data_IF_702618989241
#
_entry.id   IF_702618989241
#
_cell.length_a   1.000
_cell.length_b   1.000
_cell.length_c   1.000
_cell.angle_alpha   90.00
_cell.angle_beta   90.00
_cell.angle_gamma   90.00
#
_symmetry.space_group_name_H-M   'P 1'
#
loop_
_entity.id
_entity.type
_entity.pdbx_description
1 polymer ?
#
# COMPACT_ATOMS: atom_id res chain seq x y z
N UNK A 1 1.41 -0.06 -8.20
CA UNK A 1 0.31 -0.85 -8.55
C UNK A 1 -0.78 -2.42 -7.22
N UNK A 2 -1.67 -1.54 -6.65
CA UNK A 2 -2.27 -2.32 -5.49
C UNK A 2 -3.82 -2.79 -6.25
N UNK A 3 -3.99 -4.13 -5.28
CA UNK A 3 -5.02 -4.99 -6.44
C UNK A 3 -5.74 -6.02 -5.49
N UNK A 4 -6.38 -5.26 -4.08
CA UNK A 4 -7.18 -5.96 -3.30
C UNK A 4 -8.29 -6.68 -4.19
N UNK A 5 -8.19 -8.17 -3.52
CA UNK A 5 -9.40 -9.33 -4.57
C UNK A 5 -9.52 -10.18 -3.46
N UNK A 6 -11.09 -10.36 -2.77
CA UNK A 6 -12.39 -10.74 -3.17
C UNK A 6 -13.54 -10.31 -1.91
N UNK A 7 -14.25 -10.56 -1.80
CA UNK A 7 -15.63 -9.53 -1.33
C UNK A 7 -15.75 -8.94 -0.04
N UNK A 8 -14.63 -8.01 -0.13
CA UNK A 8 -14.13 -6.66 0.39
C UNK A 8 -13.83 -5.69 -0.25
N UNK A 9 -14.91 -5.07 0.36
CA UNK A 9 -14.72 -3.32 0.11
C UNK A 9 -12.94 -2.44 -0.14
N UNK A 10 -12.95 -2.46 -1.69
CA UNK A 10 -11.80 -1.93 -2.35
C UNK A 10 -11.31 -0.85 -2.18
N UNK A 11 -10.24 -0.72 -1.47
CA UNK A 11 -9.93 0.54 -0.96
C UNK A 11 -8.51 1.02 -1.82
N UNK A 12 -8.70 1.86 -3.03
CA UNK A 12 -7.65 1.82 -4.15
C UNK A 12 -7.23 3.47 -3.85
N UNK A 13 -5.54 3.87 -4.19
CA UNK A 13 -4.80 5.15 -4.03
C UNK A 13 -5.04 6.01 -4.92
N UNK A 14 -5.62 7.07 -5.22
CA UNK A 14 -6.13 7.86 -5.92
C UNK A 14 -5.35 9.05 -6.19
N UNK A 15 -4.42 9.15 -6.68
CA UNK A 15 -3.20 10.71 -6.90
C UNK A 15 -3.39 10.89 -9.12
N UNK A 16 -3.51 12.28 -8.98
CA UNK A 16 -2.95 12.46 -10.28
C UNK A 16 -1.49 13.06 -10.70
N UNK A 17 -0.82 11.80 -10.37
CA UNK A 17 1.02 12.61 -9.81
C UNK A 17 1.53 12.79 -11.21
N UNK A 18 0.93 12.15 -12.18
CA UNK A 18 1.23 12.70 -13.51
C UNK A 18 0.68 13.71 -14.32
N UNK A 19 -0.26 14.48 -13.56
CA UNK A 19 -1.04 15.71 -14.30
C UNK A 19 -1.82 15.60 -15.51
N UNK A 20 -2.26 14.52 -15.90
CA UNK A 20 -2.83 14.16 -17.10
C UNK A 20 -4.63 13.70 -16.76
N UNK A 21 -5.14 14.23 -15.89
CA UNK A 21 -6.48 14.90 -15.67
C UNK A 21 -7.68 13.96 -15.48
N UNK A 22 -6.78 12.37 -15.23
CA UNK A 22 -7.46 11.12 -15.02
C UNK A 22 -6.69 10.35 -13.92
N UNK A 23 -7.04 10.39 -12.82
CA UNK A 23 -6.38 9.62 -11.66
C UNK A 23 -5.97 8.25 -11.49
N UNK A 24 -4.89 7.66 -11.20
CA UNK A 24 -4.96 6.56 -11.18
C UNK A 24 -5.85 5.38 -10.41
N UNK A 25 -6.50 6.31 -9.61
CA UNK A 25 -7.77 5.35 -8.92
C UNK A 25 -8.69 5.36 -10.23
N UNK A 26 -9.47 6.21 -10.53
CA UNK A 26 -10.26 6.29 -11.93
C UNK A 26 -10.16 5.26 -13.05
N UNK A 27 -9.38 5.39 -13.35
CA UNK A 27 -8.27 3.88 -14.65
C UNK A 27 -8.60 3.03 -13.48
N UNK A 28 -8.14 2.65 -12.08
CA UNK A 28 -8.71 1.43 -11.30
C UNK A 28 -9.86 1.12 -11.13
N UNK A 29 -10.50 1.62 -11.32
CA UNK A 29 -12.05 1.80 -10.76
C UNK A 29 -13.10 1.40 -11.75
N UNK A 30 -12.36 1.82 -12.95
CA UNK A 30 -12.92 1.45 -14.42
C UNK A 30 -12.39 -0.41 -14.36
N UNK A 31 -11.20 -0.35 -14.53
CA UNK A 31 -10.84 -1.52 -14.70
C UNK A 31 -11.51 -3.05 -13.62
N UNK A 32 -12.01 -2.53 -12.73
CA UNK A 32 -12.90 -3.13 -11.40
C UNK A 32 -13.93 -3.27 -11.99
N UNK A 33 -14.68 -2.23 -12.08
CA UNK A 33 -16.16 -2.81 -12.71
C UNK A 33 -15.94 -3.50 -13.93
N UNK A 34 -15.47 -3.73 -14.94
CA UNK A 34 -15.14 -4.54 -16.15
C UNK A 34 -14.59 -5.80 -15.86
N UNK A 35 -14.32 -6.09 -14.86
CA UNK A 35 -13.91 -7.31 -13.96
C UNK A 35 -15.33 -7.52 -12.85
N UNK A 36 -16.58 -7.21 -12.85
CA UNK A 36 -17.86 -7.31 -12.83
C UNK A 36 -17.79 -7.35 -10.87
N UNK A 37 -16.50 -6.05 -10.38
CA UNK A 37 -16.97 -5.38 -9.07
C UNK A 37 -17.82 -4.13 -9.16
N UNK A 38 -19.00 -4.11 -7.62
CA UNK A 38 -20.06 -3.67 -7.87
C UNK A 38 -19.45 -2.19 -7.57
N UNK A 39 -19.48 -0.96 -7.84
CA UNK A 39 -19.13 -0.11 -7.66
C UNK A 39 -19.09 0.64 -6.41
N UNK A 40 -20.31 0.22 -5.51
CA UNK A 40 -20.85 0.36 -3.99
C UNK A 40 -19.68 -0.20 -3.20
N UNK A 41 -19.18 -1.51 -3.70
CA UNK A 41 -17.96 -1.99 -2.27
C UNK A 41 -16.74 -1.55 -2.82
N UNK A 42 -16.49 -0.71 -4.09
CA UNK A 42 -14.94 0.10 -4.37
C UNK A 42 -15.22 1.48 -3.58
N UNK A 43 -14.32 1.90 -2.93
CA UNK A 43 -13.54 3.06 -2.03
C UNK A 43 -12.77 3.48 -2.38
N UNK A 44 -12.72 4.67 -3.04
CA UNK A 44 -11.45 5.32 -3.08
C UNK A 44 -10.63 6.29 -1.67
N UNK A 45 -9.43 6.02 -1.46
CA UNK A 45 -8.54 6.82 -0.61
C UNK A 45 -7.38 7.45 -1.72
N UNK A 46 -7.78 9.20 -1.62
CA UNK A 46 -7.27 10.11 -2.36
C UNK A 46 -6.38 10.80 -1.86
N UNK A 47 -6.26 10.64 -0.73
CA UNK A 47 -5.78 11.76 0.26
C UNK A 47 -4.24 11.55 0.54
N UNK A 48 -3.39 9.77 0.46
CA UNK A 48 -2.40 9.68 0.71
C UNK A 48 -1.31 10.14 -0.43
N UNK A 49 0.01 10.71 0.15
CA UNK A 49 0.81 11.05 -0.73
C UNK A 49 2.10 10.10 -0.95
N UNK A 50 1.88 9.06 0.40
CA UNK A 50 2.80 8.22 0.68
C UNK A 50 2.32 7.29 1.19
N UNK A 51 3.06 5.96 1.13
CA UNK A 51 2.76 4.67 1.99
C UNK A 51 1.85 4.46 3.41
N UNK A 52 2.77 5.82 3.95
CA UNK A 52 2.39 5.98 5.36
C UNK A 52 1.17 6.55 5.73
N UNK A 53 0.63 7.24 4.91
CA UNK A 53 -0.49 8.47 5.03
C UNK A 53 -1.87 7.33 4.09
N UNK A 54 -1.15 6.60 3.18
CA UNK A 54 -1.94 5.39 2.72
C UNK A 54 -2.55 4.59 3.74
N UNK A 55 -1.46 4.27 4.57
CA UNK A 55 -2.44 3.02 6.01
C UNK A 55 -2.73 3.78 6.89
N UNK A 56 -2.49 4.89 7.11
CA UNK A 56 -3.08 5.64 8.09
C UNK A 56 -4.72 6.19 7.89
N UNK A 57 -4.53 6.63 6.66
CA UNK A 57 -6.19 6.97 5.84
C UNK A 57 -6.94 5.88 5.94
N UNK A 58 -6.57 4.83 5.29
CA UNK A 58 -7.10 3.97 5.18
C UNK A 58 -7.87 2.94 6.12
N UNK A 59 -6.52 2.76 7.59
CA UNK A 59 -6.94 2.64 9.01
C UNK A 59 -8.31 3.17 9.18
N UNK A 60 -8.38 4.40 9.52
CA UNK A 60 -9.78 5.38 9.14
C UNK A 60 -10.94 4.92 8.83
N UNK A 61 -10.29 4.93 7.37
CA UNK A 61 -11.90 3.91 6.78
C UNK A 61 -12.13 2.56 7.25
N UNK A 62 -11.55 1.98 7.74
CA UNK A 62 -11.34 0.17 7.92
C UNK A 62 -12.20 -0.11 9.12
N UNK A 63 -11.72 1.12 10.17
CA UNK A 63 -12.39 0.72 11.64
C UNK A 63 -13.64 1.43 11.30
N UNK A 64 -14.21 2.53 10.44
CA UNK A 64 -15.71 2.65 10.67
C UNK A 64 -16.69 1.92 10.27
N UNK A 65 -16.02 0.34 10.05
CA UNK A 65 -16.66 -0.14 9.30
C UNK A 65 -16.74 -1.69 9.18
N UNK A 66 -16.13 -1.91 10.63
CA UNK A 66 -15.87 -3.71 11.08
C UNK A 66 -16.05 -4.53 9.70
N UNK A 67 -14.60 -4.84 9.53
CA UNK A 67 -14.43 -5.88 8.77
C UNK A 67 -14.24 -6.77 9.03
N UNK A 68 -14.35 -8.00 8.88
CA UNK A 68 -13.85 -9.15 9.50
C UNK A 68 -11.74 -9.24 8.93
N UNK A 69 -11.92 -9.53 7.63
CA UNK A 69 -10.97 -9.65 6.78
C UNK A 69 -10.07 -8.76 5.81
N UNK A 70 -9.49 -8.32 6.12
CA UNK A 70 -8.21 -7.51 5.51
C UNK A 70 -7.22 -7.80 4.70
N UNK A 71 -7.72 -8.17 3.35
CA UNK A 71 -6.38 -8.49 2.32
C UNK A 71 -5.59 -7.07 2.12
N UNK A 72 -4.56 -6.81 2.12
CA UNK A 72 -3.32 -6.55 1.80
C UNK A 72 -3.03 -6.92 0.51
N UNK A 73 -2.88 -6.00 -0.67
CA UNK A 73 -2.72 -5.94 -2.00
C UNK A 73 -1.25 -5.39 -2.60
N UNK A 74 -0.20 -5.41 -2.31
CA UNK A 74 0.54 -4.97 -3.25
C UNK A 74 1.97 -4.99 -3.97
N UNK A 75 3.15 -5.07 -4.51
CA UNK A 75 4.42 -5.24 -4.82
C UNK A 75 4.26 -6.38 -3.41
N UNK A 76 5.63 -7.19 -4.06
CA UNK A 76 5.81 -8.33 -3.24
C UNK A 76 7.06 -7.17 -2.67
N UNK A 77 7.77 -6.53 -3.37
CA UNK A 77 8.80 -5.72 -2.60
C UNK A 77 8.75 -5.12 -1.14
N UNK A 78 7.41 -4.13 -1.58
CA UNK A 78 6.94 -3.15 -0.72
C UNK A 78 5.80 -3.92 0.48
N UNK A 79 5.18 -4.82 0.17
CA UNK A 79 4.40 -6.00 0.97
C UNK A 79 4.67 -5.79 2.35
N UNK A 80 6.15 -6.15 2.73
CA UNK A 80 6.31 -6.09 4.27
C UNK A 80 6.22 -5.17 4.98
N UNK A 81 6.79 -3.69 4.13
CA UNK A 81 6.52 -2.40 4.91
C UNK A 81 5.50 -1.86 4.82
N UNK A 82 4.47 -2.35 3.85
CA UNK A 82 3.26 -1.64 3.75
C UNK A 82 2.19 -2.50 4.94
N UNK A 83 2.53 -3.80 5.04
CA UNK A 83 1.77 -4.30 6.22
C UNK A 83 2.30 -3.90 7.75
N UNK A 84 3.26 -3.54 7.84
CA UNK A 84 3.94 -3.17 9.10
C UNK A 84 3.15 -1.87 9.40
N UNK A 85 3.25 -1.36 8.18
CA UNK A 85 2.59 0.28 8.73
C UNK A 85 0.66 0.20 8.95
N UNK A 86 0.27 -0.34 8.08
CA UNK A 86 -1.14 -0.80 8.61
C UNK A 86 -1.27 -1.64 10.17
N UNK A 87 -0.46 -2.29 10.40
CA UNK A 87 0.03 -2.84 11.90
C UNK A 87 -0.05 -1.92 13.06
N UNK A 88 0.69 -0.91 12.20
CA UNK A 88 1.09 0.35 12.96
C UNK A 88 -0.03 1.16 13.88
N UNK A 89 -1.20 1.55 12.53
CA UNK A 89 -2.16 1.98 12.67
C UNK A 89 -3.48 0.82 13.44
N UNK A 90 -3.01 -0.04 13.50
CA UNK A 90 -4.05 -1.06 14.04
C UNK A 90 -4.78 -2.05 13.58
N UNK A 91 -4.07 -2.25 11.94
CA UNK A 91 -5.03 -3.39 10.90
C UNK A 91 -4.30 -4.29 10.54
N UNK A 92 -4.55 -5.12 11.40
CA UNK A 92 -4.10 -6.32 11.01
C UNK A 92 -4.58 -6.91 9.20
N UNK A 93 -3.64 -7.21 8.32
CA UNK A 93 -3.69 -7.59 6.92
C UNK A 93 -3.07 -9.23 6.88
N UNK A 94 -4.41 -9.41 5.50
CA UNK A 94 -3.44 -11.04 4.86
C UNK A 94 -2.94 -10.65 4.15
N UNK A 95 -1.73 -10.33 4.21
CA UNK A 95 -0.79 -10.08 2.76
C UNK A 95 -0.64 -10.88 1.55
N UNK A 96 -0.81 -10.21 0.22
CA UNK A 96 -0.58 -10.66 -0.68
C UNK A 96 0.01 -10.02 -1.67
N UNK A 97 0.83 -10.88 -2.76
CA UNK A 97 1.51 -10.37 -3.61
C UNK A 97 0.99 -10.17 -5.23
N UNK A 98 0.84 -8.96 -5.46
CA UNK A 98 0.70 -8.51 -7.12
C UNK A 98 1.99 -8.99 -8.02
N UNK A 99 3.15 -9.23 -7.21
CA UNK A 99 3.82 -9.66 -8.59
C UNK A 99 5.37 -10.50 -7.77
N UNK A 100 6.07 -10.75 -8.31
CA UNK A 100 7.34 -11.43 -8.09
C UNK A 100 8.48 -11.22 -9.15
N UNK A 101 9.60 -10.07 -7.76
CA UNK A 101 10.61 -9.65 -8.45
C UNK A 101 11.62 -10.27 -7.44
N UNK A 102 12.80 -10.78 -8.64
CA UNK A 102 13.96 -11.55 -8.11
C UNK A 102 14.84 -11.55 -8.85
N UNK A 103 16.03 -11.55 -7.98
CA UNK A 103 17.57 -11.16 -9.16
C UNK A 103 17.61 -12.96 -9.74
N UNK A 104 17.92 -12.40 -10.93
CA UNK A 104 18.18 -13.55 -11.32
C UNK A 104 19.89 -13.72 -11.30
N UNK A 105 19.89 -14.66 -11.52
CA UNK A 105 21.34 -15.13 -11.33
C UNK A 105 22.02 -15.17 -12.52
N UNK A 106 23.43 -14.66 -12.87
CA UNK A 106 24.17 -14.50 -14.31
C UNK A 106 25.24 -14.55 -13.86
N UNK A 107 26.16 -15.16 -14.76
CA UNK A 107 27.59 -14.87 -14.54
C UNK A 107 28.24 -13.43 -14.91
N UNK A 108 27.22 -12.74 -15.70
CA UNK A 108 27.66 -11.05 -16.06
C UNK A 108 26.88 -10.06 -15.11
N UNK A 109 27.05 -9.00 -14.56
CA UNK A 109 25.91 -7.76 -14.09
C UNK A 109 25.07 -7.85 -14.55
N UNK A 110 23.65 -7.58 -14.08
CA UNK A 110 22.36 -7.62 -15.07
C UNK A 110 21.58 -6.23 -14.69
N UNK A 111 21.40 -5.24 -15.61
CA UNK A 111 21.06 -4.13 -15.10
C UNK A 111 19.59 -4.29 -14.32
N UNK A 112 18.77 -5.65 -14.46
CA UNK A 112 17.91 -5.82 -13.73
C UNK A 112 18.37 -6.08 -12.59
N UNK A 113 19.42 -6.57 -12.09
CA UNK A 113 19.60 -7.18 -10.80
C UNK A 113 19.91 -6.11 -10.16
N UNK A 114 20.52 -4.97 -10.99
CA UNK A 114 20.73 -3.53 -10.19
C UNK A 114 19.60 -2.46 -9.59
N UNK A 115 17.98 -2.69 -10.22
CA UNK A 115 16.93 -2.54 -9.78
C UNK A 115 16.38 -2.73 -9.33
N UNK A 116 16.80 -4.24 -9.10
CA UNK A 116 15.83 -4.92 -7.80
C UNK A 116 16.95 -4.33 -6.38
N UNK A 117 18.12 -4.49 -6.55
CA UNK A 117 19.00 -4.03 -5.70
C UNK A 117 18.85 -2.68 -4.71
N UNK A 118 18.69 -1.72 -6.12
CA UNK A 118 18.10 -0.71 -5.33
C UNK A 118 16.80 -0.47 -4.47
N UNK A 119 15.79 -1.09 -5.35
CA UNK A 119 14.65 -1.71 -4.32
C UNK A 119 14.81 -2.23 -2.93
N UNK A 120 15.42 -3.06 -2.72
CA UNK A 120 15.62 -3.77 -1.52
C UNK A 120 16.31 -3.15 -0.66
N UNK A 121 17.33 -2.06 -1.01
CA UNK A 121 18.10 -0.73 -0.12
C UNK A 121 17.32 0.29 0.18
N UNK A 122 16.17 0.44 -0.78
CA UNK A 122 15.02 1.78 -0.57
C UNK A 122 14.05 0.73 0.68
N UNK A 123 13.90 -0.45 0.55
CA UNK A 123 12.64 -1.33 1.63
C UNK A 123 13.99 -1.35 2.65
N UNK A 124 14.89 -1.66 2.59
CA UNK A 124 15.66 -1.72 4.52
C UNK A 124 15.95 -0.70 4.97
N UNK A 125 15.86 0.92 4.68
CA UNK A 125 16.31 2.23 4.68
C UNK A 125 14.90 2.11 5.32
N UNK A 126 13.84 2.11 4.39
CA UNK A 126 12.53 2.50 4.88
C UNK A 126 12.06 1.43 6.52
N UNK A 127 12.42 0.47 6.48
CA UNK A 127 12.13 -0.62 7.92
C UNK A 127 12.71 0.39 9.19
N UNK A 128 14.50 0.19 9.30
CA UNK A 128 15.75 1.23 9.64
C UNK A 128 14.94 2.00 10.56
N UNK A 129 13.99 3.46 8.70
CA UNK A 129 13.78 4.81 9.48
C UNK A 129 12.67 4.81 10.43
N UNK A 130 11.43 3.76 10.08
CA UNK A 130 10.68 3.28 10.87
C UNK A 130 10.85 2.70 12.47
N UNK A 131 11.72 1.54 12.75
CA UNK A 131 12.00 1.04 13.93
C UNK A 131 13.13 2.52 14.55
N UNK A 132 13.88 3.00 14.17
CA UNK A 132 14.07 4.49 14.25
C UNK A 132 13.56 5.65 15.35
N UNK A 133 12.65 5.80 14.18
CA UNK A 133 11.27 6.84 14.51
C UNK A 133 10.53 5.91 16.01
N UNK A 134 10.50 4.61 15.97
CA UNK A 134 9.86 4.34 17.29
C UNK A 134 10.71 4.41 18.56
N UNK A 135 11.97 3.66 18.11
CA UNK A 135 12.46 4.06 19.58
C UNK A 135 12.49 5.05 20.06
N UNK A 136 12.96 6.39 18.99
CA UNK A 136 12.98 8.12 19.25
C UNK A 136 11.27 8.55 19.61
N UNK A 137 10.27 7.66 19.69
CA UNK A 137 8.87 8.21 19.88
C UNK A 137 8.55 8.80 19.14
N UNK A 138 9.15 9.01 17.53
CA UNK A 138 8.49 10.65 16.57
C UNK A 138 7.69 9.60 15.33
N UNK A 139 7.36 8.88 15.57
CA UNK A 139 6.19 7.81 14.84
C UNK A 139 5.00 8.16 15.63
N UNK A 140 4.11 9.42 15.12
CA UNK A 140 2.99 9.83 15.62
C UNK A 140 1.99 8.60 15.22
N UNK A 141 1.54 8.23 16.79
CA UNK A 141 0.62 7.29 17.19
C UNK A 141 -1.10 8.55 16.95
N UNK A 142 -1.52 8.30 15.78
CA UNK A 142 -2.90 9.17 16.05
C UNK A 142 -3.88 7.82 16.80
N UNK A 143 -4.45 8.48 17.51
CA UNK A 143 -5.51 7.73 18.52
C UNK A 143 -7.02 8.42 17.97
N UNK A 144 -7.03 9.35 17.14
CA UNK A 144 -8.35 9.84 16.74
C UNK A 144 -8.30 10.33 15.36
N UNK A 145 -9.17 10.12 15.03
CA UNK A 145 -9.70 10.61 13.21
C UNK A 145 -9.39 12.32 13.51
N UNK A 146 -8.98 12.76 13.12
CA UNK A 146 -8.97 14.52 12.56
C UNK A 146 -7.90 15.10 13.14
N UNK A 147 -6.80 14.86 13.61
CA UNK A 147 -5.43 15.47 13.79
C UNK A 147 -4.47 15.66 13.05
N UNK A 148 -4.97 16.45 12.05
CA UNK A 148 -4.03 16.87 10.59
C UNK A 148 -3.55 18.19 11.17
#
# INVERSE_FOLDING_TARGET
MYRALLSAKLLHRGGDASKTGESEAEVYKSYLLDLGIIEKDVIEESRSMNTWQNAQFTSDIIKTKSYDNIVLVTSGLHLQRSELYFFHFGVNTIPVRADYMEAKLSMVPLWYNFAVTDFAIHEWLGFYRYYFYKQMGWNPKRVNSGEA
#
